data_IF_728928375378
#
_entry.id   IF_728928375378
#
_cell.length_a   1.000
_cell.length_b   1.000
_cell.length_c   1.000
_cell.angle_alpha   90.00
_cell.angle_beta   90.00
_cell.angle_gamma   90.00
#
_symmetry.space_group_name_H-M   'P 1'
#
loop_
_entity.id
_entity.type
_entity.pdbx_description
1 polymer ?
#
# COMPACT_ATOMS: atom_id res chain seq x y z
N UNK A 1 15.53 -57.34 1.42
CA UNK A 1 15.25 -56.76 2.60
C UNK A 1 14.58 -55.39 2.36
N UNK A 2 13.41 -55.58 2.88
CA UNK A 2 12.70 -54.51 2.91
C UNK A 2 12.34 -53.07 2.17
N UNK A 3 11.99 -52.90 1.17
CA UNK A 3 10.88 -52.08 0.94
C UNK A 3 9.57 -52.13 1.84
N UNK A 4 9.39 -50.59 2.95
CA UNK A 4 9.07 -50.44 4.03
C UNK A 4 7.93 -49.63 3.01
N UNK A 5 6.69 -49.75 2.36
CA UNK A 5 5.41 -49.18 1.86
C UNK A 5 5.33 -48.09 2.95
N UNK A 6 5.17 -46.70 2.37
CA UNK A 6 4.94 -45.73 3.27
C UNK A 6 3.09 -45.70 3.00
N UNK A 7 2.05 -45.89 3.93
CA UNK A 7 0.93 -46.14 4.17
C UNK A 7 0.75 -44.57 3.27
N UNK A 8 -0.52 -44.92 2.57
CA UNK A 8 -1.00 -43.03 2.52
C UNK A 8 -1.72 -42.39 3.67
N UNK A 9 -1.66 -41.14 3.59
CA UNK A 9 -2.46 -40.17 5.05
C UNK A 9 -3.65 -40.40 4.65
N UNK A 10 -4.27 -40.62 6.15
CA UNK A 10 -5.69 -41.61 6.17
C UNK A 10 -6.36 -39.91 6.10
N UNK A 11 -7.34 -40.24 5.25
CA UNK A 11 -8.15 -38.36 5.03
C UNK A 11 -8.96 -38.26 6.74
N UNK A 12 -8.96 -36.85 7.05
CA UNK A 12 -9.24 -36.76 8.36
C UNK A 12 -10.73 -36.97 8.47
N UNK A 13 -11.13 -38.01 9.53
CA UNK A 13 -12.67 -37.86 9.97
C UNK A 13 -13.61 -36.86 10.01
N UNK A 14 -14.75 -36.64 9.93
CA UNK A 14 -15.72 -35.48 10.10
C UNK A 14 -16.05 -34.80 11.22
N UNK A 15 -15.16 -35.48 12.58
CA UNK A 15 -15.02 -35.19 13.59
C UNK A 15 -13.56 -34.33 14.43
N UNK A 16 -12.91 -34.99 13.39
CA UNK A 16 -11.77 -33.94 13.11
C UNK A 16 -11.37 -32.69 12.17
N UNK A 17 -12.16 -32.69 11.67
CA UNK A 17 -12.46 -31.33 10.97
C UNK A 17 -12.92 -30.34 11.22
N UNK A 18 -13.94 -30.85 12.70
CA UNK A 18 -15.10 -30.26 13.45
C UNK A 18 -14.35 -29.87 14.30
N UNK A 19 -13.46 -30.27 15.08
CA UNK A 19 -12.58 -29.59 15.62
C UNK A 19 -11.52 -28.94 15.14
N UNK A 20 -10.91 -28.93 14.36
CA UNK A 20 -10.06 -28.35 13.33
C UNK A 20 -10.80 -26.49 13.51
N UNK A 21 -11.87 -27.06 12.84
CA UNK A 21 -12.69 -25.11 12.46
C UNK A 21 -13.00 -25.08 13.79
N UNK A 22 -13.49 -25.67 15.03
CA UNK A 22 -13.32 -24.62 16.31
C UNK A 22 -12.08 -24.43 16.74
N UNK A 23 -11.02 -24.98 16.84
CA UNK A 23 -9.44 -24.37 16.76
C UNK A 23 -9.28 -23.01 15.85
N UNK A 24 -9.38 -23.28 14.76
CA UNK A 24 -9.29 -21.88 14.13
C UNK A 24 -10.41 -21.20 14.17
N UNK A 25 -11.67 -20.85 14.39
CA UNK A 25 -12.16 -19.89 14.90
C UNK A 25 -11.78 -19.19 16.43
N UNK A 26 -11.48 -19.68 17.73
CA UNK A 26 -10.84 -19.64 18.76
C UNK A 26 -8.81 -18.49 18.27
N UNK A 27 -8.70 -19.22 17.52
CA UNK A 27 -7.45 -18.49 16.81
C UNK A 27 -7.91 -17.30 16.16
N UNK A 28 -9.02 -17.19 15.42
CA UNK A 28 -9.02 -15.81 14.68
C UNK A 28 -9.87 -15.17 15.51
N UNK A 29 -10.52 -15.19 17.10
CA UNK A 29 -11.28 -14.69 17.56
C UNK A 29 -9.81 -14.08 18.57
N UNK A 30 -9.26 -14.89 18.77
CA UNK A 30 -7.52 -14.32 19.70
C UNK A 30 -6.91 -13.37 19.04
N UNK A 31 -6.91 -13.21 17.78
CA UNK A 31 -5.66 -12.68 16.88
C UNK A 31 -7.10 -11.25 17.08
N UNK A 32 -8.08 -11.18 16.80
CA UNK A 32 -9.03 -10.00 16.76
C UNK A 32 -8.98 -9.05 17.97
N UNK A 33 -8.87 -9.96 19.27
CA UNK A 33 -9.09 -8.99 20.59
C UNK A 33 -7.46 -8.61 20.75
N UNK A 34 -6.14 -9.59 20.20
CA UNK A 34 -5.17 -8.72 20.19
C UNK A 34 -5.06 -7.50 19.92
N UNK A 35 -4.83 -7.47 17.94
CA UNK A 35 -4.86 -6.79 16.73
C UNK A 35 -6.18 -5.65 16.82
N UNK A 36 -7.03 -5.88 17.03
CA UNK A 36 -8.32 -4.93 16.70
C UNK A 36 -9.31 -6.39 15.69
N UNK A 37 -10.42 -5.36 15.40
CA UNK A 37 -11.60 -5.85 14.53
C UNK A 37 -11.03 -5.25 12.99
N UNK A 38 -11.06 -6.54 12.14
CA UNK A 38 -10.71 -6.53 10.97
C UNK A 38 -8.80 -6.75 10.36
N UNK A 39 -8.32 -7.30 11.57
CA UNK A 39 -6.30 -8.07 11.02
C UNK A 39 -6.60 -9.15 10.33
N UNK A 40 -7.82 -10.19 10.93
CA UNK A 40 -7.96 -11.01 10.04
C UNK A 40 -9.10 -11.52 9.58
N UNK A 41 -9.46 -11.50 8.26
CA UNK A 41 -10.67 -11.38 7.68
C UNK A 41 -10.95 -12.68 6.47
N UNK A 42 -11.66 -13.21 6.11
CA UNK A 42 -11.95 -14.61 5.33
C UNK A 42 -12.20 -13.80 4.05
N UNK A 43 -11.10 -14.05 2.83
CA UNK A 43 -10.80 -12.98 1.90
C UNK A 43 -12.16 -13.16 0.85
N UNK A 44 -12.95 -14.22 1.34
CA UNK A 44 -14.67 -14.13 0.47
C UNK A 44 -15.31 -13.56 1.46
N UNK A 45 -15.59 -13.37 2.56
CA UNK A 45 -16.38 -12.67 3.46
C UNK A 45 -16.29 -11.41 3.89
N UNK A 46 -15.26 -10.54 3.10
CA UNK A 46 -15.05 -8.75 3.28
C UNK A 46 -16.01 -8.25 2.75
N UNK A 47 -16.64 -7.94 3.28
CA UNK A 47 -17.59 -6.50 2.37
C UNK A 47 -17.14 -6.25 1.00
N UNK A 48 -17.72 -5.91 0.03
CA UNK A 48 -17.19 -5.93 -1.46
C UNK A 48 -16.99 -4.39 -0.81
N UNK A 49 -14.95 -4.12 -1.19
CA UNK A 49 -14.60 -3.13 -1.11
C UNK A 49 -15.08 -1.89 -1.32
N UNK A 50 -15.23 -0.79 -0.64
CA UNK A 50 -16.48 -0.04 -0.73
C UNK A 50 -15.86 0.99 -2.03
N UNK A 51 -15.88 1.53 -2.85
CA UNK A 51 -15.25 2.26 -3.80
C UNK A 51 -13.67 3.10 -3.37
N UNK A 52 -12.85 2.12 -4.10
CA UNK A 52 -11.47 2.42 -3.57
C UNK A 52 -10.89 4.22 -3.83
N UNK A 53 -10.82 4.88 -2.83
CA UNK A 53 -10.63 6.11 -2.79
C UNK A 53 -9.10 6.21 -3.85
N UNK A 54 -9.33 6.66 -5.28
CA UNK A 54 -7.99 6.70 -6.00
C UNK A 54 -7.55 8.16 -6.38
N UNK A 55 -6.07 8.71 -6.44
CA UNK A 55 -5.84 9.69 -7.51
C UNK A 55 -4.81 9.57 -8.58
N UNK A 56 -5.21 9.97 -10.03
CA UNK A 56 -4.35 9.82 -10.94
C UNK A 56 -3.45 9.98 -10.98
N UNK A 57 -2.45 9.10 -11.51
CA UNK A 57 -0.83 9.26 -12.05
C UNK A 57 -0.66 10.27 -12.95
N UNK A 58 -1.45 11.06 -13.25
CA UNK A 58 -1.29 11.88 -14.36
C UNK A 58 -1.05 11.30 -15.96
N UNK A 59 -0.72 10.13 -15.82
CA UNK A 59 -0.70 9.10 -17.27
C UNK A 59 -2.33 8.10 -17.18
N UNK A 60 -3.09 8.69 -18.41
CA UNK A 60 -4.28 8.12 -18.95
C UNK A 60 -3.40 6.36 -18.95
N UNK A 61 -3.07 6.22 -19.55
CA UNK A 61 -2.61 4.27 -19.95
C UNK A 61 -1.56 3.59 -18.61
N UNK A 62 -1.50 4.49 -17.39
CA UNK A 62 -1.11 3.65 -16.24
C UNK A 62 -2.12 3.55 -15.31
N UNK A 63 -2.64 4.80 -15.53
CA UNK A 63 -4.66 4.81 -14.56
C UNK A 63 -4.99 3.86 -14.91
N UNK A 64 -5.12 3.70 -16.35
CA UNK A 64 -5.91 2.32 -16.65
C UNK A 64 -4.92 0.69 -16.50
N UNK A 65 -3.78 1.03 -16.50
CA UNK A 65 -3.11 -0.33 -16.18
C UNK A 65 -3.08 -1.34 -14.85
N UNK A 66 -3.58 0.22 -13.68
CA UNK A 66 -3.61 0.10 -12.14
C UNK A 66 -5.31 -0.41 -12.57
N UNK A 67 -5.85 -0.59 -13.13
CA UNK A 67 -7.26 -1.20 -13.09
C UNK A 67 -8.51 -0.81 -11.84
N UNK A 68 -7.72 0.00 -11.24
CA UNK A 68 -8.71 1.15 -10.13
C UNK A 68 -8.88 2.46 -10.46
N UNK A 69 -7.93 3.29 -12.01
CA UNK A 69 -7.79 4.13 -12.74
C UNK A 69 -7.44 5.22 -11.95
N UNK A 70 -6.37 4.72 -10.59
CA UNK A 70 -4.99 5.40 -10.04
C UNK A 70 -4.53 5.21 -9.00
N UNK A 71 -3.58 5.55 -8.14
CA UNK A 71 -3.21 4.95 -7.30
C UNK A 71 -4.27 5.22 -6.27
N UNK A 72 -3.85 4.12 -5.30
CA UNK A 72 -5.09 4.29 -4.33
C UNK A 72 -4.60 4.78 -2.89
N UNK A 73 -5.86 4.96 -1.82
CA UNK A 73 -5.66 6.31 -0.91
C UNK A 73 -5.91 5.40 0.29
N UNK A 74 -4.63 5.98 0.83
CA UNK A 74 -4.42 5.45 1.95
C UNK A 74 -3.50 3.72 2.39
N UNK A 75 -2.82 3.77 1.23
CA UNK A 75 -2.20 2.58 0.77
C UNK A 75 -0.58 3.12 0.66
N UNK A 76 0.41 2.40 1.19
CA UNK A 76 1.61 2.73 0.30
C UNK A 76 1.90 1.72 -0.94
N UNK A 77 2.84 3.07 -1.23
CA UNK A 77 2.93 2.76 -3.56
C UNK A 77 4.34 2.70 -2.99
N UNK A 78 5.03 2.19 -3.77
CA UNK A 78 6.46 1.87 -4.53
C UNK A 78 6.92 1.86 -5.46
N UNK A 79 7.36 2.77 -6.01
CA UNK A 79 7.43 3.39 -7.52
C UNK A 79 9.32 3.29 -7.29
N UNK A 80 9.99 2.17 -8.29
CA UNK A 80 11.24 1.64 -8.31
C UNK A 80 12.00 1.83 -9.60
N UNK A 81 12.81 1.55 -9.96
CA UNK A 81 13.21 1.68 -11.45
C UNK A 81 15.03 2.51 -11.61
N UNK A 82 15.23 2.35 -12.35
CA UNK A 82 17.01 2.80 -13.43
C UNK A 82 16.69 4.52 -12.77
N UNK A 83 18.25 5.19 -12.42
CA UNK A 83 18.14 6.83 -12.58
C UNK A 83 17.45 6.86 -13.98
N UNK A 84 16.71 8.07 -14.15
CA UNK A 84 16.14 8.77 -15.49
C UNK A 84 15.24 8.50 -15.53
N UNK A 85 14.70 7.26 -15.02
CA UNK A 85 13.35 6.12 -15.66
C UNK A 85 11.90 7.32 -15.39
N UNK A 86 12.01 8.23 -14.76
CA UNK A 86 11.02 9.14 -14.86
C UNK A 86 10.00 8.92 -13.47
N UNK A 87 10.66 8.26 -12.72
CA UNK A 87 10.44 8.08 -11.03
C UNK A 87 9.87 9.36 -10.42
N UNK A 88 10.77 10.18 -9.69
CA UNK A 88 10.35 11.86 -9.87
C UNK A 88 9.42 12.58 -11.12
N UNK A 89 9.47 12.21 -12.06
CA UNK A 89 7.98 12.76 -12.90
C UNK A 89 7.10 12.31 -12.20
N UNK A 90 6.54 11.24 -12.45
CA UNK A 90 5.96 10.35 -11.91
C UNK A 90 5.07 10.87 -10.47
N UNK A 91 5.94 11.18 -9.58
CA UNK A 91 5.61 11.23 -8.33
C UNK A 91 5.25 12.88 -8.36
N UNK A 92 6.01 13.89 -9.27
CA UNK A 92 5.48 14.91 -8.89
C UNK A 92 3.69 15.31 -9.72
N UNK A 93 3.83 14.75 -10.48
CA UNK A 93 2.17 14.48 -11.72
C UNK A 93 1.74 14.04 -10.49
N UNK A 94 1.56 13.02 -9.69
CA UNK A 94 0.62 12.58 -8.90
C UNK A 94 0.60 13.94 -7.88
N UNK A 95 1.65 14.29 -7.41
CA UNK A 95 1.15 15.44 -6.37
C UNK A 95 0.36 16.56 -6.88
N UNK A 96 0.46 17.07 -8.08
CA UNK A 96 -0.04 17.93 -9.15
C UNK A 96 -1.69 17.42 -9.49
N UNK A 97 -1.73 15.99 -9.37
CA UNK A 97 -3.70 15.56 -9.64
C UNK A 97 -4.40 15.66 -8.22
N UNK A 98 -3.35 15.35 -6.91
CA UNK A 98 -3.87 15.22 -5.69
C UNK A 98 -4.55 17.02 -5.28
N UNK A 99 -3.25 18.11 -5.81
CA UNK A 99 -3.85 19.03 -5.46
C UNK A 99 -4.78 19.98 -5.99
N UNK A 100 -4.85 19.59 -7.80
CA UNK A 100 -6.30 19.43 -8.63
C UNK A 100 -7.09 19.37 -7.77
N UNK A 101 -7.60 18.34 -6.92
CA UNK A 101 -8.59 17.60 -5.97
C UNK A 101 -8.93 18.46 -4.23
N UNK A 102 -7.69 19.79 -4.65
CA UNK A 102 -7.75 20.43 -3.32
C UNK A 102 -7.02 19.79 -2.33
N UNK A 103 -6.48 18.63 -2.39
CA UNK A 103 -5.64 17.65 -1.47
C UNK A 103 -4.20 18.51 -1.21
N UNK A 104 -4.15 18.23 -0.18
CA UNK A 104 -2.21 19.08 0.70
C UNK A 104 -1.52 17.78 0.49
N UNK A 105 0.22 18.33 -0.10
CA UNK A 105 1.00 17.14 -0.39
C UNK A 105 2.05 17.77 0.58
N UNK A 106 2.68 16.20 0.96
CA UNK A 106 4.12 16.78 1.56
C UNK A 106 5.10 16.01 0.57
N UNK A 107 6.33 16.43 0.42
CA UNK A 107 7.55 15.80 -0.16
C UNK A 107 8.78 15.63 1.00
N UNK A 108 9.12 14.37 1.28
CA UNK A 108 10.21 14.51 1.78
C UNK A 108 11.24 13.87 0.99
N UNK A 109 12.39 14.78 0.79
CA UNK A 109 13.35 14.83 -0.34
C UNK A 109 14.60 14.41 0.57
N UNK A 110 14.95 12.97 0.56
CA UNK A 110 16.29 12.79 1.12
C UNK A 110 17.22 13.03 0.07
N UNK A 111 17.26 13.22 -1.13
CA UNK A 111 18.34 13.39 -2.77
C UNK A 111 18.93 14.44 -2.07
N UNK A 112 17.84 15.71 -1.77
CA UNK A 112 17.73 16.90 -2.05
C UNK A 112 18.56 17.60 -3.44
N UNK A 113 17.94 16.74 -4.10
CA UNK A 113 17.60 17.06 -6.14
C UNK A 113 16.41 17.29 -6.68
N UNK A 114 15.36 18.28 -5.53
CA UNK A 114 13.79 18.40 -6.11
C UNK A 114 14.50 20.00 -7.24
N UNK A 115 14.05 19.74 -8.36
CA UNK A 115 14.05 20.81 -9.44
C UNK A 115 12.62 21.43 -9.32
N UNK A 116 12.14 22.44 -8.58
CA UNK A 116 11.55 23.26 -8.20
C UNK A 116 10.67 24.11 -9.89
N UNK A 117 11.63 24.72 -10.26
CA UNK A 117 11.30 25.09 -11.97
C UNK A 117 10.16 23.93 -12.65
N UNK A 118 11.02 22.69 -12.57
CA UNK A 118 10.34 21.49 -13.28
C UNK A 118 9.09 21.11 -12.41
N UNK A 119 9.02 20.79 -11.45
CA UNK A 119 8.05 20.52 -10.80
C UNK A 119 6.65 21.59 -11.16
N UNK A 120 7.02 22.69 -10.83
CA UNK A 120 6.19 23.44 -11.45
C UNK A 120 5.64 23.67 -12.63
N UNK A 121 6.29 23.48 -13.78
CA UNK A 121 6.05 22.83 -15.11
C UNK A 121 5.00 21.42 -15.15
N UNK A 122 5.26 21.18 -14.15
CA UNK A 122 4.07 19.70 -14.59
C UNK A 122 3.11 20.20 -13.59
N UNK A 123 2.76 21.14 -12.77
CA UNK A 123 1.62 21.84 -12.22
C UNK A 123 1.34 21.81 -10.81
N UNK A 124 2.96 21.49 -10.36
CA UNK A 124 2.74 21.62 -8.65
C UNK A 124 2.78 22.94 -7.76
N UNK A 125 2.05 22.62 -7.55
CA UNK A 125 1.63 24.29 -6.89
C UNK A 125 2.55 24.24 -5.48
N UNK A 126 3.76 24.97 -5.90
CA UNK A 126 4.80 24.72 -4.72
C UNK A 126 4.27 25.40 -3.52
N UNK A 127 3.50 26.68 -3.53
CA UNK A 127 3.21 27.41 -2.65
C UNK A 127 2.56 26.45 -1.45
N UNK A 128 1.34 25.58 -1.58
CA UNK A 128 0.66 24.59 -1.21
C UNK A 128 1.37 23.16 -0.87
N UNK A 129 2.71 23.49 -0.98
CA UNK A 129 3.57 21.99 -1.19
C UNK A 129 4.10 21.95 0.20
N UNK A 130 4.17 21.51 0.89
CA UNK A 130 4.92 21.26 2.36
C UNK A 130 6.48 20.29 1.72
N UNK A 131 7.55 20.91 2.25
CA UNK A 131 8.78 20.25 2.22
C UNK A 131 9.64 19.93 3.74
N UNK A 132 10.30 18.51 3.55
CA UNK A 132 11.23 18.44 4.26
C UNK A 132 12.50 17.42 3.71
N UNK A 133 13.57 18.06 4.18
CA UNK A 133 15.19 17.77 3.81
C UNK A 133 15.40 17.08 5.55
N UNK A 134 15.36 15.93 5.50
CA UNK A 134 15.73 15.11 6.74
C UNK A 134 17.47 14.78 6.40
N UNK A 135 18.13 14.78 7.83
CA UNK A 135 19.53 14.08 7.93
C UNK A 135 19.67 12.74 7.76
N UNK A 136 18.36 11.92 8.05
CA UNK A 136 18.48 10.52 8.38
C UNK A 136 17.22 9.81 8.08
N UNK A 137 17.27 8.36 7.06
CA UNK A 137 15.78 7.88 7.36
C UNK A 137 15.41 8.08 8.17
N UNK A 138 15.50 7.61 10.10
CA UNK A 138 14.51 7.44 10.51
C UNK A 138 13.99 8.59 11.28
N UNK A 139 14.65 9.97 11.02
CA UNK A 139 13.91 10.81 10.98
C UNK A 139 12.64 11.34 9.69
N UNK A 140 13.51 11.12 8.60
CA UNK A 140 12.55 10.87 7.29
C UNK A 140 11.18 9.94 7.98
N UNK A 141 11.22 8.80 7.77
CA UNK A 141 10.41 8.32 8.85
C UNK A 141 9.49 8.71 9.77
N UNK A 142 9.92 9.50 10.33
CA UNK A 142 9.24 10.12 12.10
C UNK A 142 8.54 11.54 11.18
N UNK A 143 8.98 11.94 10.59
CA UNK A 143 8.43 13.29 9.76
C UNK A 143 6.74 12.40 9.23
N UNK A 144 7.27 11.46 8.27
CA UNK A 144 5.59 10.65 7.57
C UNK A 144 4.60 9.89 8.54
N UNK A 145 5.18 9.49 9.82
CA UNK A 145 4.31 9.26 10.86
C UNK A 145 3.56 10.32 11.34
N UNK A 146 4.37 11.58 11.29
CA UNK A 146 3.82 12.86 12.45
C UNK A 146 2.56 13.39 11.41
N UNK A 147 2.37 13.04 9.89
CA UNK A 147 1.79 13.82 8.92
C UNK A 147 0.66 13.29 8.36
N UNK A 148 0.63 11.87 9.43
CA UNK A 148 -1.16 10.96 9.16
C UNK A 148 -1.79 10.87 9.79
#
# INVERSE_FOLDING_TARGET
>A
MNAVAKTPPVAPTPAALAEKAKALQAALAQIEKQFGKGTIMRLGEGEVIEDIQVVSTGSLGLDIALGVGGLPRGRVIEIYGPESSGKTTLTLQVIAEMQKLGGTCAFVDAEHALDTQYAQNLGVNLQEMLISQPDTGEQALEIVDALV
#
